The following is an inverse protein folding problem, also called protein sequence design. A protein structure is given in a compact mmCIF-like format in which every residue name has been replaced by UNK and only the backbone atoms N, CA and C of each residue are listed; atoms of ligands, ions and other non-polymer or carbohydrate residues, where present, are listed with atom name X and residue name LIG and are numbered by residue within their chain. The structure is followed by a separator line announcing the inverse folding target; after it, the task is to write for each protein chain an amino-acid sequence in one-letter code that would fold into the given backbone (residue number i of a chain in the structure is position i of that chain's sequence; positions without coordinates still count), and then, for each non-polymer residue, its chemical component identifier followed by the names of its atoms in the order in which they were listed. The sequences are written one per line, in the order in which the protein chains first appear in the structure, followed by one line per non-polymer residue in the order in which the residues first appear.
data_IF_117007035391
#
_entry.id   IF_117007035391
#
_cell.length_a   1.000
_cell.length_b   1.000
_cell.length_c   1.000
_cell.angle_alpha   90.00
_cell.angle_beta   90.00
_cell.angle_gamma   90.00
#
_symmetry.space_group_name_H-M   'P 1'
#
loop_
_entity.id
_entity.type
_entity.pdbx_description
1 polymer ?
#
# COMPACT_ATOMS: atom_id res chain seq x y z
N UNK A 1 -28.77 14.30 -7.12
CA UNK A 1 -28.08 12.82 -7.38
C UNK A 1 -27.96 12.55 -5.97
N UNK A 2 -28.14 10.88 -5.91
CA UNK A 2 -27.66 10.33 -4.69
C UNK A 2 -27.14 9.27 -4.57
N UNK A 3 -25.59 8.70 -3.32
CA UNK A 3 -24.48 8.20 -3.37
C UNK A 3 -25.19 7.40 -2.05
N UNK A 4 -25.17 6.25 -2.64
CA UNK A 4 -26.14 5.02 -1.47
C UNK A 4 -25.39 3.78 -1.80
N UNK A 5 -25.37 2.95 -0.53
CA UNK A 5 -24.60 1.92 -0.72
C UNK A 5 -25.25 1.18 0.54
N UNK A 6 -24.60 -0.06 1.26
CA UNK A 6 -24.72 -1.27 2.40
C UNK A 6 -23.46 -1.00 2.59
N UNK A 7 -23.52 -1.56 4.06
CA UNK A 7 -21.97 -1.71 4.41
C UNK A 7 -22.47 -3.22 5.22
N UNK A 8 -21.56 -4.23 5.56
CA UNK A 8 -21.91 -5.53 5.63
C UNK A 8 -20.35 -5.76 6.22
N UNK A 9 -20.43 -6.42 7.23
CA UNK A 9 -19.53 -7.56 7.60
C UNK A 9 -18.92 -8.80 6.85
N UNK A 10 -18.12 -9.85 7.03
CA UNK A 10 -17.60 -10.21 6.26
C UNK A 10 -18.34 -12.07 7.02
N UNK A 11 -18.62 -12.24 7.87
CA UNK A 11 -19.43 -12.86 8.70
C UNK A 11 -20.99 -12.83 8.97
N UNK A 12 -21.48 -11.71 8.13
CA UNK A 12 -22.90 -11.38 8.36
C UNK A 12 -23.43 -10.86 9.82
N UNK A 13 -22.49 -10.88 10.92
CA UNK A 13 -22.38 -9.84 11.73
C UNK A 13 -23.93 -8.49 11.70
N UNK A 14 -23.69 -8.53 12.69
CA UNK A 14 -24.65 -6.72 13.00
C UNK A 14 -23.84 -5.80 12.74
N UNK A 15 -24.04 -4.91 11.87
CA UNK A 15 -23.02 -3.38 11.78
C UNK A 15 -23.26 -2.64 12.92
N UNK A 16 -22.05 -1.88 13.53
CA UNK A 16 -22.38 -1.15 14.46
C UNK A 16 -22.84 0.20 14.62
N UNK A 17 -23.45 0.54 15.77
CA UNK A 17 -24.51 1.54 15.45
C UNK A 17 -24.43 3.30 15.56
N UNK A 18 -22.26 3.30 15.41
CA UNK A 18 -21.63 4.34 15.29
C UNK A 18 -20.85 4.27 13.84
N UNK A 19 -21.68 3.51 12.41
CA UNK A 19 -21.58 3.63 11.40
C UNK A 19 -21.25 5.01 11.20
N UNK A 20 -20.06 5.47 10.81
CA UNK A 20 -20.24 6.82 9.94
C UNK A 20 -19.27 6.32 8.60
N UNK A 21 -20.16 7.19 7.80
CA UNK A 21 -19.71 7.31 6.60
C UNK A 21 -19.57 8.53 5.92
N UNK A 22 -18.29 8.83 5.60
CA UNK A 22 -18.45 10.60 5.29
C UNK A 22 -17.82 10.40 3.83
N UNK A 23 -18.00 11.66 2.85
CA UNK A 23 -17.17 11.53 1.39
C UNK A 23 -16.18 12.62 1.76
N UNK A 24 -15.30 12.10 1.34
CA UNK A 24 -13.68 13.19 1.34
C UNK A 24 -13.55 13.69 -0.05
N UNK A 25 -13.34 14.97 -0.41
CA UNK A 25 -12.95 15.47 -1.69
C UNK A 25 -11.58 16.16 -1.30
N UNK A 26 -10.40 16.23 -2.06
CA UNK A 26 -9.39 16.64 -2.02
C UNK A 26 -8.75 16.94 -0.39
N UNK A 27 -9.08 15.20 0.27
CA UNK A 27 -8.19 15.55 2.10
C UNK A 27 -9.35 16.18 2.39
N UNK A 28 -10.39 16.79 2.23
CA UNK A 28 -11.33 17.58 2.97
C UNK A 28 -12.59 16.81 2.95
N UNK A 29 -13.01 16.41 4.44
CA UNK A 29 -14.54 16.00 4.74
C UNK A 29 -15.60 16.87 3.88
N UNK A 30 -16.18 16.87 3.11
CA UNK A 30 -17.58 17.51 2.12
C UNK A 30 -18.81 17.27 3.04
N UNK A 31 -18.98 15.47 3.30
CA UNK A 31 -20.16 15.41 3.81
C UNK A 31 -19.83 14.25 4.61
N UNK A 32 -21.22 13.57 6.04
CA UNK A 32 -21.23 12.77 6.57
C UNK A 32 -22.72 12.25 6.79
N UNK A 33 -22.52 10.84 6.69
CA UNK A 33 -24.01 10.69 7.09
C UNK A 33 -23.63 9.27 7.94
N UNK A 34 -24.59 8.84 9.54
CA UNK A 34 -24.40 7.24 10.07
C UNK A 34 -25.54 6.35 8.80
N UNK A 35 -24.59 4.84 8.75
CA UNK A 35 -25.57 4.27 7.84
C UNK A 35 -26.92 3.87 9.45
N UNK A 36 -27.57 3.19 8.31
CA UNK A 36 -28.58 2.18 9.25
C UNK A 36 -28.19 1.04 10.19
N UNK A 37 -29.05 0.89 11.41
CA UNK A 37 -28.90 -0.53 11.65
C UNK A 37 -28.52 -1.78 10.77
N UNK A 38 -29.00 -1.66 9.45
CA UNK A 38 -28.78 -2.84 8.23
C UNK A 38 -27.84 -2.68 7.70
N UNK A 39 -26.87 -1.34 7.77
CA UNK A 39 -26.16 -0.84 7.20
C UNK A 39 -25.95 0.15 5.79
N UNK A 40 -27.09 0.56 5.50
CA UNK A 40 -27.66 1.05 4.80
C UNK A 40 -27.43 2.84 4.89
N UNK A 41 -27.20 3.14 4.05
CA UNK A 41 -26.54 4.71 3.80
C UNK A 41 -27.05 5.50 2.27
N UNK A 42 -27.31 6.69 2.98
CA UNK A 42 -27.92 7.60 1.57
C UNK A 42 -27.14 8.89 2.13
N UNK A 43 -26.53 9.47 1.04
CA UNK A 43 -26.37 10.89 0.73
C UNK A 43 -26.51 11.65 -0.32
N UNK A 44 -27.00 12.81 -0.30
CA UNK A 44 -27.69 13.56 -1.24
C UNK A 44 -26.55 14.49 -1.89
N UNK A 45 -26.23 14.09 -3.24
CA UNK A 45 -24.99 15.16 -3.38
C UNK A 45 -25.44 16.41 -4.23
N UNK A 46 -25.13 17.57 -3.73
CA UNK A 46 -25.10 18.78 -4.52
C UNK A 46 -26.19 20.05 -3.66
N UNK A 47 -26.57 19.15 -2.39
CA UNK A 47 -26.67 20.20 -1.42
C UNK A 47 -26.02 21.02 -0.76
N UNK A 48 -25.63 22.21 -0.54
CA UNK A 48 -24.63 22.81 0.32
C UNK A 48 -25.57 22.75 1.72
N UNK A 49 -24.59 22.36 2.68
CA UNK A 49 -25.14 22.14 3.63
C UNK A 49 -23.49 22.23 4.54
N UNK A 50 -22.98 23.71 3.94
CA UNK A 50 -22.08 23.99 5.00
C UNK A 50 -22.86 24.53 6.24
N UNK A 51 -22.82 23.62 7.11
CA UNK A 51 -23.81 24.15 8.15
C UNK A 51 -22.50 23.28 9.32
N UNK A 52 -21.39 23.93 9.95
CA UNK A 52 -20.74 23.95 10.94
C UNK A 52 -20.56 25.12 11.63
N UNK A 53 -21.93 24.77 12.95
CA UNK A 53 -22.11 26.25 13.95
C UNK A 53 -20.52 27.05 14.21
N UNK A 54 -19.74 27.44 13.68
CA UNK A 54 -19.14 28.69 13.90
C UNK A 54 -20.24 29.28 15.16
N UNK A 55 -19.81 30.03 16.19
CA UNK A 55 -20.20 30.41 17.09
C UNK A 55 -20.08 32.17 16.92
N UNK A 56 -20.97 33.18 16.50
CA UNK A 56 -20.99 34.29 16.97
C UNK A 56 -19.94 35.09 16.18
N UNK A 57 -21.04 35.87 15.15
CA UNK A 57 -20.85 37.50 14.95
C UNK A 57 -21.70 37.92 14.09
N UNK A 58 -23.28 38.95 14.57
CA UNK A 58 -23.75 39.88 13.87
C UNK A 58 -24.79 40.03 12.71
N UNK A 59 -25.71 40.20 12.48
CA UNK A 59 -26.13 41.00 11.79
C UNK A 59 -25.65 41.95 10.55
N UNK A 60 -26.03 42.06 9.49
CA UNK A 60 -26.56 43.13 8.59
C UNK A 60 -26.89 42.72 7.45
N UNK A 61 -28.17 43.43 7.38
CA UNK A 61 -29.76 43.08 6.18
C UNK A 61 -28.23 43.95 4.91
N UNK A 62 -28.95 43.37 3.74
CA UNK A 62 -28.75 43.99 2.53
C UNK A 62 -29.73 43.07 1.30
N UNK A 63 -30.72 43.13 1.25
CA UNK A 63 -31.74 43.22 0.29
C UNK A 63 -30.92 43.35 -1.34
N UNK A 64 -31.08 41.57 -2.03
CA UNK A 64 -30.66 41.61 -3.42
C UNK A 64 -31.12 40.44 -4.28
N UNK A 65 -32.22 40.44 -4.35
CA UNK A 65 -32.41 39.49 -6.11
C UNK A 65 -32.37 38.21 -5.88
N UNK A 66 -33.28 37.24 -6.06
CA UNK A 66 -33.71 35.48 -7.05
C UNK A 66 -33.14 35.96 -7.63
N UNK A 67 -32.72 34.83 -8.44
CA UNK A 67 -32.07 33.93 -9.14
C UNK A 67 -32.32 32.71 -9.08
N UNK A 68 -33.23 32.01 -9.45
CA UNK A 68 -34.00 31.10 -9.60
C UNK A 68 -33.68 30.08 -10.92
N UNK A 69 -32.73 28.97 -10.81
CA UNK A 69 -32.39 28.28 -11.76
C UNK A 69 -30.78 27.93 -11.69
N UNK A 70 -30.70 26.96 -10.86
CA UNK A 70 -29.59 26.60 -10.68
C UNK A 70 -29.55 25.35 -9.75
N UNK A 71 -30.03 24.47 -10.39
CA UNK A 71 -29.94 22.53 -9.72
C UNK A 71 -28.70 22.38 -10.53
N UNK A 72 -27.49 23.01 -9.71
CA UNK A 72 -25.99 22.47 -10.17
C UNK A 72 -25.81 21.08 -9.32
N UNK A 73 -26.20 19.87 -9.81
CA UNK A 73 -25.94 18.54 -9.27
C UNK A 73 -24.31 18.69 -9.55
N UNK A 74 -23.79 18.14 -8.39
CA UNK A 74 -22.29 18.07 -8.17
C UNK A 74 -21.64 16.99 -10.06
N UNK A 75 -20.80 18.24 -10.65
CA UNK A 75 -20.26 16.95 -11.52
C UNK A 75 -19.83 16.17 -11.73
N UNK A 76 -19.67 15.15 -12.77
CA UNK A 76 -19.14 14.08 -12.63
C UNK A 76 -17.14 14.44 -12.22
N UNK A 77 -16.99 15.79 -13.11
CA UNK A 77 -15.36 15.95 -12.30
C UNK A 77 -15.31 16.25 -10.65
N UNK A 78 -16.17 16.70 -10.12
CA UNK A 78 -15.80 16.50 -8.81
C UNK A 78 -15.99 15.44 -7.94
N UNK A 79 -16.71 14.19 -8.28
CA UNK A 79 -16.30 13.03 -7.87
C UNK A 79 -15.21 12.38 -7.77
N UNK A 80 -14.42 12.57 -9.44
CA UNK A 80 -13.30 12.39 -9.50
C UNK A 80 -12.16 12.47 -8.56
N UNK A 81 -12.46 13.04 -7.50
CA UNK A 81 -11.38 13.84 -6.75
C UNK A 81 -11.77 13.12 -5.28
N UNK A 82 -12.94 12.62 -5.45
CA UNK A 82 -13.76 12.38 -3.96
C UNK A 82 -13.80 10.73 -3.64
N UNK A 83 -13.57 10.00 -2.49
CA UNK A 83 -13.29 9.31 -1.75
C UNK A 83 -14.54 8.85 -0.58
N UNK A 84 -14.90 7.93 -0.44
CA UNK A 84 -15.99 7.75 0.34
C UNK A 84 -15.01 6.96 1.33
N UNK A 85 -15.40 6.99 2.94
CA UNK A 85 -14.68 7.20 3.85
C UNK A 85 -15.38 6.21 5.12
N UNK A 86 -15.81 4.78 5.71
CA UNK A 86 -16.65 4.37 5.99
C UNK A 86 -15.69 3.56 7.45
N UNK A 87 -16.41 4.41 8.39
CA UNK A 87 -15.45 4.52 10.11
C UNK A 87 -16.70 3.77 11.04
N UNK A 88 -15.97 3.08 12.15
CA UNK A 88 -17.16 2.68 13.21
C UNK A 88 -15.84 2.22 14.50
N UNK A 89 -16.10 2.39 15.39
CA UNK A 89 -15.76 1.75 16.94
C UNK A 89 -15.02 0.19 16.71
N UNK A 90 -14.02 -0.08 16.83
CA UNK A 90 -13.91 -1.77 16.46
C UNK A 90 -13.91 -2.00 15.23
N UNK A 91 -13.99 -1.28 14.20
CA UNK A 91 -13.82 -1.71 12.81
C UNK A 91 -12.44 -0.82 12.24
N UNK A 92 -12.45 -1.56 11.09
CA UNK A 92 -10.49 -1.03 10.36
C UNK A 92 -11.72 0.08 9.58
N UNK A 93 -11.54 1.24 9.10
CA UNK A 93 -11.48 2.55 8.23
C UNK A 93 -11.58 1.78 6.58
N UNK A 94 -12.75 1.99 6.27
CA UNK A 94 -12.56 1.47 4.41
C UNK A 94 -12.43 2.75 3.04
N UNK A 95 -11.72 2.67 2.82
CA UNK A 95 -11.37 4.11 1.38
C UNK A 95 -12.29 3.56 0.34
N UNK A 96 -13.38 4.19 -0.65
CA UNK A 96 -13.37 3.33 -1.41
C UNK A 96 -13.35 4.97 -2.55
N UNK A 97 -12.84 4.56 -3.58
CA UNK A 97 -12.65 6.10 -4.34
C UNK A 97 -13.95 5.84 -5.50
N UNK A 98 -14.66 6.94 -5.54
CA UNK A 98 -15.71 7.23 -6.58
C UNK A 98 -15.33 7.91 -7.72
N UNK A 99 -14.33 7.71 -8.14
CA UNK A 99 -13.63 7.85 -9.69
C UNK A 99 -14.17 6.71 -10.19
N UNK A 100 -14.83 6.93 -11.41
CA UNK A 100 -15.14 5.58 -12.64
C UNK A 100 -16.45 5.11 -11.65
N UNK A 101 -17.25 5.08 -11.25
CA UNK A 101 -18.22 4.67 -11.06
C UNK A 101 -19.20 5.06 -11.76
N UNK A 102 -20.54 4.27 -12.17
CA UNK A 102 -21.81 4.89 -13.16
C UNK A 102 -23.02 4.97 -12.40
N UNK A 103 -23.14 6.17 -12.86
CA UNK A 103 -24.85 6.70 -12.01
C UNK A 103 -25.85 5.86 -13.41
N UNK A 104 -26.32 5.45 -11.97
CA UNK A 104 -28.23 4.93 -12.85
C UNK A 104 -29.06 5.25 -12.35
N UNK A 105 -29.87 5.79 -12.91
CA UNK A 105 -31.49 6.62 -12.42
C UNK A 105 -30.75 8.07 -11.51
N UNK A 106 -29.77 8.57 -11.83
CA UNK A 106 -29.89 9.47 -11.29
C UNK A 106 -29.00 9.60 -9.65
N UNK A 107 -28.80 8.46 -9.72
CA UNK A 107 -27.88 7.46 -8.00
C UNK A 107 -26.73 7.30 -8.51
N UNK A 108 -25.69 7.26 -7.51
CA UNK A 108 -24.43 6.37 -7.73
C UNK A 108 -24.49 5.20 -6.53
N UNK A 109 -24.88 4.17 -6.90
CA UNK A 109 -24.78 2.44 -5.90
C UNK A 109 -23.61 2.40 -6.12
N UNK A 110 -22.73 2.44 -4.69
CA UNK A 110 -21.31 1.88 -4.31
C UNK A 110 -21.34 0.07 -4.09
N UNK A 111 -22.84 0.11 -4.21
CA UNK A 111 -22.68 -1.35 -3.65
C UNK A 111 -22.32 -1.90 -2.10
N UNK A 112 -22.39 -3.19 -1.85
CA UNK A 112 -21.81 -3.60 -0.53
C UNK A 112 -20.45 -3.21 -0.14
N UNK A 113 -20.23 -2.51 0.74
CA UNK A 113 -19.06 -2.13 1.49
C UNK A 113 -18.53 -3.04 2.82
N UNK A 114 -17.76 -4.03 2.50
CA UNK A 114 -17.29 -4.89 3.98
C UNK A 114 -16.68 -3.67 4.31
N UNK A 115 -16.93 -3.85 5.88
CA UNK A 115 -15.94 -3.47 6.88
C UNK A 115 -15.40 -4.72 7.81
N UNK A 116 -13.82 -4.73 8.10
CA UNK A 116 -13.41 -6.03 9.12
C UNK A 116 -13.46 -5.08 10.36
N UNK A 117 -13.60 -6.21 11.54
CA UNK A 117 -13.61 -5.97 13.04
C UNK A 117 -12.18 -5.54 12.89
N UNK A 118 -11.38 -4.66 13.54
CA UNK A 118 -10.13 -4.09 13.84
C UNK A 118 -9.13 -5.46 14.77
N UNK A 119 -9.99 -6.33 15.47
CA UNK A 119 -9.47 -7.42 15.98
C UNK A 119 -9.26 -8.69 14.83
N UNK A 120 -9.81 -8.72 13.76
CA UNK A 120 -9.56 -9.56 12.79
C UNK A 120 -8.89 -9.71 11.46
N UNK A 121 -7.95 -8.38 10.91
CA UNK A 121 -7.16 -8.29 10.08
C UNK A 121 -6.16 -8.93 9.99
N UNK A 122 -5.73 -9.89 9.23
CA UNK A 122 -4.71 -10.59 8.60
C UNK A 122 -3.69 -10.08 7.90
N UNK A 123 -2.35 -9.67 8.73
CA UNK A 123 -1.81 -8.27 8.66
C UNK A 123 -2.30 -6.77 8.69
N UNK A 124 -1.44 -6.86 9.03
CA UNK A 124 -1.50 -5.25 10.02
C UNK A 124 -0.32 -4.21 9.45
N UNK A 125 -0.80 -2.88 8.73
CA UNK A 125 0.34 -1.84 9.02
C UNK A 125 0.90 -1.49 10.32
N UNK A 126 -0.15 -1.12 11.06
CA UNK A 126 -0.15 -0.71 12.34
C UNK A 126 -0.35 -1.79 13.70
N UNK A 127 0.60 -1.75 14.65
CA UNK A 127 -0.03 -2.72 15.14
C UNK A 127 -0.58 -2.23 16.37
N UNK A 128 -1.93 -3.35 17.19
CA UNK A 128 -2.93 -2.80 18.24
C UNK A 128 -2.10 -2.64 19.35
N UNK A 129 -0.97 -2.90 19.36
CA UNK A 129 -0.45 -2.55 20.73
C UNK A 129 -0.32 -1.44 21.26
N UNK A 130 -0.25 0.00 20.67
CA UNK A 130 -0.52 1.27 21.23
C UNK A 130 -1.51 1.71 22.31
N UNK A 131 -3.03 1.10 21.99
CA UNK A 131 -3.99 1.35 22.85
C UNK A 131 -4.08 0.76 24.32
N UNK A 132 -2.87 -0.06 24.90
CA UNK A 132 -2.78 0.48 26.41
C UNK A 132 -1.19 0.66 26.48
N UNK A 133 -0.69 1.53 25.88
CA UNK A 133 0.40 1.69 26.40
C UNK A 133 0.50 3.21 27.33
N UNK A 134 1.07 3.12 28.32
CA UNK A 134 1.20 4.20 29.61
C UNK A 134 1.69 5.69 28.62
N UNK A 135 0.88 6.62 29.34
CA UNK A 135 0.27 8.05 28.90
C UNK A 135 1.86 8.53 28.50
N UNK A 136 3.55 8.24 29.28
CA UNK A 136 4.27 8.55 28.77
C UNK A 136 5.39 7.84 28.00
N UNK A 137 4.72 6.57 28.02
CA UNK A 137 5.66 6.02 26.56
C UNK A 137 5.22 6.41 25.49
N UNK A 138 3.57 7.09 25.05
CA UNK A 138 3.00 7.59 23.97
C UNK A 138 3.60 9.21 23.67
N UNK A 139 3.86 9.63 24.61
CA UNK A 139 4.42 11.21 24.74
C UNK A 139 5.72 10.65 24.06
N UNK A 140 6.63 10.18 24.74
CA UNK A 140 7.89 9.36 23.94
C UNK A 140 7.84 9.47 22.37
N UNK A 141 7.20 8.07 22.18
CA UNK A 141 6.72 7.85 20.72
C UNK A 141 6.15 9.03 20.04
N UNK A 142 5.31 9.91 20.49
CA UNK A 142 4.78 10.90 19.60
C UNK A 142 5.91 11.82 19.38
N UNK A 143 7.09 12.15 20.21
CA UNK A 143 8.19 13.15 20.22
C UNK A 143 9.16 12.49 19.20
N UNK A 144 9.38 11.27 19.15
CA UNK A 144 10.33 10.61 18.53
C UNK A 144 10.13 10.18 16.58
N UNK A 145 8.57 10.38 16.63
CA UNK A 145 8.04 10.60 15.37
C UNK A 145 8.19 12.01 14.80
N UNK A 146 7.85 13.31 15.53
CA UNK A 146 8.06 14.37 15.34
C UNK A 146 9.52 14.97 15.31
N UNK A 147 11.04 14.41 16.20
CA UNK A 147 11.63 14.65 15.84
C UNK A 147 12.86 14.07 14.50
N UNK A 148 11.80 12.68 14.13
CA UNK A 148 12.04 11.76 13.21
C UNK A 148 11.44 12.85 11.69
N UNK A 149 10.18 13.13 11.82
CA UNK A 149 9.88 13.92 10.43
C UNK A 149 10.95 15.50 10.89
N UNK A 150 11.41 15.44 11.58
CA UNK A 150 12.43 16.60 11.40
C UNK A 150 14.09 16.76 11.26
N UNK A 151 13.62 15.60 10.88
CA UNK A 151 15.62 14.95 10.44
C UNK A 151 16.40 14.45 11.62
N UNK A 152 15.50 14.83 12.87
CA UNK A 152 16.52 14.92 14.38
C UNK A 152 17.10 13.88 14.35
N UNK A 153 17.49 12.96 13.31
CA UNK A 153 18.19 11.60 14.39
C UNK A 153 18.16 11.06 15.42
N UNK A 154 19.01 11.90 16.23
CA UNK A 154 19.58 11.65 17.38
C UNK A 154 18.33 11.82 18.79
N UNK A 155 17.61 12.53 18.82
CA UNK A 155 16.38 12.72 19.30
C UNK A 155 15.60 11.86 19.44
N UNK A 156 15.53 11.52 17.64
CA UNK A 156 13.87 10.09 17.87
C UNK A 156 15.08 9.34 18.07
N UNK A 157 15.98 8.62 17.88
CA UNK A 157 16.36 7.52 19.02
C UNK A 157 16.29 7.59 20.30
N UNK A 158 16.58 8.79 21.23
CA UNK A 158 16.46 9.03 22.45
C UNK A 158 15.26 8.39 22.79
N UNK A 159 13.93 9.08 21.85
CA UNK A 159 12.83 9.21 22.61
C UNK A 159 12.26 7.76 21.46
N UNK A 160 12.79 7.09 20.95
CA UNK A 160 11.97 6.02 20.58
C UNK A 160 12.86 4.65 21.82
N UNK A 161 13.86 5.00 22.01
CA UNK A 161 14.58 4.28 22.98
C UNK A 161 13.56 4.61 24.18
N UNK A 162 13.51 5.74 24.88
CA UNK A 162 12.41 5.79 25.92
C UNK A 162 11.05 5.00 26.18
N UNK A 163 10.71 5.26 24.55
CA UNK A 163 9.25 4.31 24.82
C UNK A 163 9.31 2.91 24.68
N UNK A 164 10.56 2.28 23.93
CA UNK A 164 10.64 1.21 24.39
C UNK A 164 10.91 0.61 25.52
N UNK A 165 11.64 0.84 26.21
CA UNK A 165 12.15 1.38 27.43
C UNK A 165 10.76 1.12 28.37
N UNK A 166 10.01 2.16 28.68
CA UNK A 166 8.23 2.28 29.21
C UNK A 166 7.50 1.00 28.95
N UNK A 167 7.33 0.88 27.42
CA UNK A 167 6.52 0.31 27.41
C UNK A 167 7.28 -0.77 26.16
N UNK A 168 7.51 -2.09 27.06
CA UNK A 168 8.48 -2.99 25.92
C UNK A 168 7.52 -3.65 25.26
N UNK A 169 6.41 -3.62 25.23
CA UNK A 169 5.18 -4.76 24.53
C UNK A 169 4.52 -3.70 23.64
N UNK A 170 5.13 -2.50 22.91
CA UNK A 170 4.83 -1.63 21.60
C UNK A 170 5.66 -2.17 20.70
N UNK A 171 4.85 -2.93 19.56
CA UNK A 171 5.52 -3.14 18.80
C UNK A 171 5.61 -2.12 17.76
N UNK A 172 4.96 -0.91 17.22
CA UNK A 172 5.38 0.17 16.38
C UNK A 172 6.82 0.70 16.91
N UNK A 173 6.59 0.76 18.80
CA UNK A 173 7.95 1.54 19.11
C UNK A 173 9.28 1.09 18.21
N UNK A 174 9.31 -0.25 18.69
CA UNK A 174 10.04 -1.37 18.30
C UNK A 174 10.88 -1.46 16.86
N UNK A 175 9.43 -0.92 16.19
CA UNK A 175 9.98 -0.84 14.67
C UNK A 175 10.66 0.50 14.29
N UNK A 176 9.94 1.40 14.65
CA UNK A 176 10.46 3.12 14.47
C UNK A 176 12.06 3.04 15.02
N UNK A 177 12.42 2.80 16.27
CA UNK A 177 13.53 2.48 17.01
C UNK A 177 14.29 2.13 16.09
N UNK A 178 14.31 0.46 15.39
CA UNK A 178 14.60 -0.33 13.99
C UNK A 178 15.11 0.83 13.10
N UNK A 179 13.96 1.71 12.37
CA UNK A 179 14.27 2.29 11.77
C UNK A 179 15.20 3.30 11.45
N UNK A 180 14.88 4.47 12.83
CA UNK A 180 16.22 5.28 13.10
C UNK A 180 17.79 4.23 13.45
N UNK A 181 17.55 3.13 13.65
CA UNK A 181 18.97 2.92 14.18
C UNK A 181 19.51 2.28 12.55
N UNK A 182 18.45 1.82 11.41
CA UNK A 182 18.99 1.68 10.55
C UNK A 182 19.33 2.95 9.27
N UNK A 183 18.88 3.89 10.08
CA UNK A 183 19.22 5.27 9.31
C UNK A 183 20.32 5.60 9.83
N UNK A 184 20.99 5.19 11.26
CA UNK A 184 22.32 5.36 12.05
C UNK A 184 23.44 4.56 11.56
N UNK A 185 22.96 4.06 10.19
CA UNK A 185 24.13 2.61 10.00
C UNK A 185 24.48 1.44 11.21
N UNK A 186 23.21 1.28 12.17
CA UNK A 186 23.57 0.45 12.89
C UNK A 186 22.45 -1.09 12.52
N UNK A 187 23.06 -1.72 11.82
CA UNK A 187 21.64 -3.04 11.14
C UNK A 187 21.75 -3.68 12.18
N UNK A 188 22.80 -4.14 12.85
CA UNK A 188 22.39 -5.90 13.52
C UNK A 188 21.64 -4.92 14.99
N UNK A 189 21.71 -3.69 15.35
CA UNK A 189 20.58 -3.35 16.13
C UNK A 189 19.41 -2.83 15.89
N UNK A 190 19.60 -2.23 14.34
CA UNK A 190 18.04 -2.58 13.47
C UNK A 190 17.00 -3.52 13.86
N UNK A 191 18.26 -4.83 13.02
CA UNK A 191 17.34 -6.09 13.16
C UNK A 191 16.64 -6.85 14.48
N UNK A 192 17.58 -6.52 15.51
CA UNK A 192 17.30 -6.82 16.47
C UNK A 192 16.15 -5.91 17.21
N UNK A 193 15.80 -5.00 16.99
CA UNK A 193 14.81 -3.73 17.21
C UNK A 193 13.17 -4.51 16.38
N UNK A 194 13.79 -5.07 14.73
CA UNK A 194 12.53 -5.49 13.73
C UNK A 194 12.32 -6.81 14.57
N UNK A 195 13.35 -7.71 15.15
CA UNK A 195 13.07 -8.86 15.54
C UNK A 195 11.85 -8.72 16.77
N UNK A 196 12.31 -8.08 17.66
CA UNK A 196 11.45 -7.88 18.79
C UNK A 196 9.83 -7.09 18.15
N UNK A 197 9.73 -6.27 17.24
CA UNK A 197 8.72 -5.72 17.11
C UNK A 197 8.14 -7.10 16.30
N UNK A 198 8.35 -8.24 15.11
CA UNK A 198 7.84 -9.31 15.24
C UNK A 198 7.43 -10.38 16.00
N UNK A 199 7.91 -10.50 16.88
CA UNK A 199 7.65 -11.45 18.33
C UNK A 199 6.40 -10.65 19.14
N UNK A 200 6.69 -9.38 19.58
CA UNK A 200 5.42 -8.63 20.15
C UNK A 200 4.00 -8.93 19.31
N UNK A 201 4.05 -8.33 17.51
CA UNK A 201 2.91 -8.94 16.91
C UNK A 201 3.48 -9.16 15.74
N UNK A 202 2.93 -10.70 15.45
CA UNK A 202 3.67 -11.18 14.22
C UNK A 202 2.82 -11.20 13.24
N UNK A 203 1.75 -9.85 13.64
CA UNK A 203 0.81 -9.85 12.11
C UNK A 203 0.88 -8.13 11.64
N UNK A 204 2.51 -7.66 12.13
CA UNK A 204 2.62 -6.71 12.17
C UNK A 204 3.32 -6.59 10.70
N UNK A 205 3.04 -6.15 9.48
CA UNK A 205 4.05 -6.03 8.23
C UNK A 205 5.06 -5.53 8.27
N UNK A 206 5.64 -4.41 8.11
CA UNK A 206 6.52 -3.57 8.05
C UNK A 206 7.76 -3.99 8.58
N UNK A 207 8.08 -4.24 10.33
CA UNK A 207 8.91 -5.19 10.13
C UNK A 207 10.00 -6.34 9.51
N UNK A 208 8.45 -7.25 9.09
CA UNK A 208 9.10 -8.32 8.27
C UNK A 208 9.83 -7.86 6.96
N UNK A 209 8.96 -6.96 6.14
CA UNK A 209 9.49 -6.35 5.04
C UNK A 209 11.46 -5.73 5.23
N UNK A 210 11.03 -4.91 6.52
CA UNK A 210 12.75 -3.91 6.87
C UNK A 210 13.56 -5.50 6.72
N UNK A 211 13.05 -6.70 7.71
CA UNK A 211 14.30 -7.82 7.77
C UNK A 211 14.34 -8.50 6.86
N UNK A 212 13.26 -8.47 5.58
CA UNK A 212 13.78 -9.16 4.00
C UNK A 212 14.32 -8.53 3.69
N UNK A 213 14.58 -6.82 3.19
CA UNK A 213 15.47 -6.04 2.64
C UNK A 213 16.57 -6.22 2.91
N UNK A 214 16.93 -6.46 4.47
CA UNK A 214 18.53 -6.89 5.45
C UNK A 214 18.85 -8.39 4.65
N UNK A 215 17.91 -9.06 4.77
CA UNK A 215 18.14 -10.65 4.17
C UNK A 215 18.70 -10.39 3.07
N UNK A 216 17.98 -9.80 1.95
CA UNK A 216 18.39 -9.28 0.63
C UNK A 216 19.50 -8.85 0.40
N UNK A 217 19.83 -7.78 1.36
CA UNK A 217 21.29 -7.00 0.73
C UNK A 217 22.60 -8.24 1.69
N UNK A 218 21.97 -9.06 2.69
CA UNK A 218 22.91 -10.26 2.80
C UNK A 218 23.21 -11.41 2.16
N UNK A 219 22.06 -11.13 0.99
CA UNK A 219 22.41 -12.55 0.21
C UNK A 219 21.62 -13.88 1.33
N UNK A 220 20.84 -13.57 2.05
CA UNK A 220 20.15 -14.84 3.04
C UNK A 220 19.09 -15.13 2.34
N UNK A 221 19.16 -15.72 1.46
CA UNK A 221 17.75 -16.35 0.10
C UNK A 221 16.69 -16.93 1.16
N UNK A 222 17.44 -18.08 1.69
CA UNK A 222 16.24 -19.10 2.29
C UNK A 222 15.42 -17.64 3.51
N UNK A 223 16.14 -16.95 4.15
CA UNK A 223 15.56 -16.25 5.19
C UNK A 223 14.59 -15.07 4.85
N UNK A 224 15.03 -14.61 3.06
CA UNK A 224 13.81 -13.53 2.66
C UNK A 224 13.10 -14.80 2.32
N UNK A 225 12.93 -15.91 1.98
CA UNK A 225 11.67 -16.95 1.65
C UNK A 225 10.59 -16.66 2.59
N UNK A 226 10.92 -16.85 3.65
CA UNK A 226 10.74 -17.32 5.25
C UNK A 226 9.61 -15.98 5.45
N UNK A 227 10.76 -14.64 5.27
CA UNK A 227 10.36 -13.37 5.65
C UNK A 227 9.01 -13.11 4.69
N UNK A 228 9.49 -12.96 3.41
CA UNK A 228 8.29 -12.77 2.30
C UNK A 228 7.12 -13.64 2.15
N UNK A 229 7.10 -15.19 2.65
CA UNK A 229 5.96 -15.94 2.44
C UNK A 229 5.66 -15.78 3.49
N UNK A 230 6.01 -15.08 5.27
CA UNK A 230 5.16 -14.97 6.13
C UNK A 230 4.48 -13.48 5.44
N UNK A 231 4.54 -12.58 5.20
CA UNK A 231 3.98 -11.21 4.45
C UNK A 231 2.74 -11.92 3.56
N UNK A 232 3.42 -12.42 2.30
CA UNK A 232 2.45 -12.72 1.31
C UNK A 232 1.11 -13.87 2.19
N UNK A 233 1.29 -14.63 2.93
CA UNK A 233 0.42 -15.21 3.62
C UNK A 233 -0.21 -14.80 4.51
N UNK A 234 -0.42 -13.59 5.43
CA UNK A 234 -1.01 -13.02 5.71
C UNK A 234 -1.53 -12.07 5.39
N UNK A 235 -1.71 -11.38 4.07
CA UNK A 235 -2.16 -10.51 3.19
C UNK A 235 -2.04 -10.79 1.55
N UNK A 236 -2.69 -12.43 1.35
CA UNK A 236 -2.68 -13.10 -0.08
C UNK A 236 -3.07 -12.30 -1.11
N UNK A 237 -4.20 -10.98 -0.88
CA UNK A 237 -4.77 -10.34 -1.83
C UNK A 237 -4.41 -8.91 -1.82
N UNK A 238 -3.25 -8.36 -0.75
CA UNK A 238 -2.84 -7.27 -0.92
C UNK A 238 -3.85 -6.47 -0.69
N UNK A 239 -4.56 -6.58 0.52
CA UNK A 239 -5.80 -5.74 0.99
C UNK A 239 -5.01 -4.33 1.95
N UNK A 240 -3.64 -5.09 2.18
CA UNK A 240 -3.21 -3.77 3.16
C UNK A 240 -2.95 -3.01 2.29
N UNK A 241 -2.23 -2.96 1.30
CA UNK A 241 -1.59 -1.96 0.54
C UNK A 241 -2.94 -0.86 -0.04
N UNK A 242 -3.77 -1.73 -0.45
CA UNK A 242 -5.02 -0.57 -0.75
C UNK A 242 -5.32 0.27 0.75
N UNK A 243 -5.04 0.25 1.59
CA UNK A 243 -5.65 0.78 2.95
C UNK A 243 -4.36 1.82 3.28
N UNK A 244 -3.09 1.60 2.80
CA UNK A 244 -2.13 2.10 3.16
C UNK A 244 -2.23 3.77 2.53
N UNK A 245 -3.37 4.12 1.36
CA UNK A 245 -3.56 5.35 0.81
C UNK A 245 -3.78 6.64 1.73
N UNK A 246 -4.35 5.88 2.95
CA UNK A 246 -5.20 7.08 4.41
C UNK A 246 -3.18 7.40 5.10
N UNK A 247 -2.41 6.88 5.17
CA UNK A 247 -1.18 6.74 5.90
C UNK A 247 0.03 7.83 5.47
N UNK A 248 0.28 8.23 4.31
CA UNK A 248 1.40 8.46 3.22
C UNK A 248 2.44 7.25 3.73
N UNK A 249 2.03 6.04 4.14
CA UNK A 249 2.73 4.57 3.60
C UNK A 249 2.88 4.60 2.54
N UNK A 250 4.22 4.42 1.71
CA UNK A 250 4.63 3.99 -0.22
C UNK A 250 3.71 2.72 0.08
N UNK A 251 2.89 3.14 -0.76
CA UNK A 251 2.13 1.48 -1.46
C UNK A 251 2.98 0.85 -2.35
N UNK A 252 3.92 1.41 -2.80
CA UNK A 252 5.39 0.04 -3.05
C UNK A 252 5.62 -0.98 -2.66
N UNK A 253 5.10 -0.81 -1.05
CA UNK A 253 5.92 -2.09 -0.08
C UNK A 253 5.60 -3.77 -0.11
N UNK A 254 4.30 -3.86 -0.90
CA UNK A 254 3.94 -4.96 -1.38
C UNK A 254 4.79 -5.68 -2.68
N UNK A 255 5.36 -4.63 -3.89
CA UNK A 255 5.65 -4.98 -4.75
C UNK A 255 7.37 -5.62 -4.18
N UNK A 256 7.69 -4.73 -3.32
CA UNK A 256 9.33 -5.23 -2.67
C UNK A 256 8.84 -6.69 -2.32
N UNK A 257 7.87 -7.14 -1.31
CA UNK A 257 7.39 -8.09 -1.03
C UNK A 257 7.84 -9.13 -1.83
N UNK A 258 7.33 -9.22 -2.70
CA UNK A 258 6.65 -9.92 -4.26
C UNK A 258 8.21 -10.02 -4.82
N UNK A 259 8.95 -9.23 -5.01
CA UNK A 259 10.00 -9.04 -6.02
C UNK A 259 11.66 -9.46 -5.12
N UNK A 260 11.08 -9.48 -3.75
CA UNK A 260 12.42 -10.05 -2.73
C UNK A 260 12.05 -11.06 -2.73
N UNK A 261 11.02 -12.37 -3.07
CA UNK A 261 10.67 -13.21 -3.24
C UNK A 261 11.17 -14.05 -4.52
N UNK A 262 10.56 -13.44 -5.96
CA UNK A 262 10.75 -13.70 -6.65
C UNK A 262 12.51 -13.93 -6.94
N UNK A 263 13.28 -12.94 -6.14
CA UNK A 263 14.68 -13.04 -6.31
C UNK A 263 15.13 -14.07 -5.50
N UNK A 264 14.71 -14.40 -4.56
CA UNK A 264 15.26 -15.68 -3.83
C UNK A 264 14.80 -16.41 -3.86
N UNK A 265 13.62 -16.86 -5.13
CA UNK A 265 13.44 -18.02 -5.52
C UNK A 265 14.44 -18.24 -7.12
N UNK A 266 14.57 -17.37 -7.35
CA UNK A 266 15.14 -17.13 -9.03
C UNK A 266 17.06 -17.53 -8.26
N UNK A 267 17.75 -17.30 -7.24
CA UNK A 267 18.82 -17.77 -6.84
C UNK A 267 18.66 -18.77 -6.16
N UNK A 268 17.79 -19.22 -5.82
CA UNK A 268 18.05 -21.00 -5.25
C UNK A 268 17.22 -22.04 -6.47
N UNK A 269 17.19 -21.89 -7.55
CA UNK A 269 16.92 -22.37 -8.43
C UNK A 269 15.88 -22.31 -8.94
N UNK A 270 14.95 -21.84 -8.32
CA UNK A 270 12.98 -22.28 -8.41
C UNK A 270 12.56 -21.35 -9.35
N UNK A 271 12.75 -21.86 -10.42
CA UNK A 271 12.34 -21.11 -11.50
C UNK A 271 11.05 -20.36 -11.79
N UNK A 272 10.11 -21.25 -11.60
CA UNK A 272 8.56 -21.44 -11.81
C UNK A 272 8.21 -20.50 -11.38
N UNK A 273 8.94 -20.00 -9.64
CA UNK A 273 8.22 -19.69 -8.54
C UNK A 273 8.58 -18.27 -8.57
N UNK A 274 10.16 -18.03 -8.96
CA UNK A 274 10.66 -17.16 -9.30
C UNK A 274 9.64 -16.17 -10.59
N UNK A 275 9.23 -16.40 -11.75
CA UNK A 275 8.69 -16.05 -12.29
C UNK A 275 7.22 -15.87 -11.81
N UNK A 276 6.38 -16.57 -11.14
CA UNK A 276 5.08 -16.43 -10.69
C UNK A 276 4.86 -15.05 -10.08
N UNK A 277 6.16 -15.05 -8.78
CA UNK A 277 6.64 -13.77 -8.03
C UNK A 277 7.21 -12.70 -8.60
N UNK A 278 7.97 -13.03 -9.56
CA UNK A 278 8.29 -11.24 -10.50
C UNK A 278 6.74 -11.18 -11.32
N UNK A 279 6.04 -11.56 -11.76
CA UNK A 279 4.93 -10.99 -12.86
C UNK A 279 3.90 -10.78 -11.49
N UNK A 280 3.66 -11.21 -10.71
CA UNK A 280 3.04 -10.54 -9.85
C UNK A 280 3.60 -9.25 -8.82
N UNK A 281 4.89 -9.07 -8.81
CA UNK A 281 5.19 -8.22 -8.21
C UNK A 281 5.16 -6.74 -9.75
N UNK A 282 5.40 -7.32 -10.81
CA UNK A 282 5.40 -6.31 -12.29
C UNK A 282 3.82 -5.84 -11.93
N UNK A 283 2.55 -7.17 -12.04
CA UNK A 283 1.17 -6.33 -12.17
C UNK A 283 0.89 -4.98 -10.55
N UNK A 284 1.52 -5.42 -9.64
CA UNK A 284 1.57 -4.82 -7.98
C UNK A 284 2.15 -3.52 -8.62
N UNK A 285 3.23 -2.74 -9.09
CA UNK A 285 3.83 -1.97 -9.43
C UNK A 285 3.36 -1.16 -10.75
N UNK A 286 2.23 -0.42 -9.89
CA UNK A 286 1.14 1.02 -10.85
C UNK A 286 2.09 1.67 -11.46
N UNK A 287 3.37 2.35 -11.10
CA UNK A 287 3.91 3.19 -11.30
C UNK A 287 5.31 3.09 -11.70
N UNK A 288 5.94 2.10 -11.70
CA UNK A 288 7.43 1.52 -12.48
C UNK A 288 8.15 1.82 -11.40
N UNK A 289 8.18 2.33 -9.83
CA UNK A 289 9.11 2.35 -9.27
C UNK A 289 10.08 1.39 -9.18
N UNK A 290 10.37 -0.20 -9.63
CA UNK A 290 10.64 -1.41 -9.55
C UNK A 290 11.35 -1.44 -11.14
N UNK A 291 12.48 -0.74 -11.63
CA UNK A 291 12.81 -1.50 -13.03
C UNK A 291 13.35 -2.65 -13.08
N UNK A 292 14.02 -3.21 -11.66
CA UNK A 292 14.57 -4.43 -11.44
C UNK A 292 13.82 -5.43 -11.62
N UNK A 293 12.48 -5.76 -11.64
CA UNK A 293 11.29 -6.06 -11.90
C UNK A 293 11.85 -7.14 -13.20
N UNK A 294 11.61 -5.87 -13.78
CA UNK A 294 11.76 -6.09 -15.48
C UNK A 294 13.05 -6.99 -16.32
N UNK A 295 14.09 -6.44 -15.23
CA UNK A 295 15.25 -7.64 -15.53
C UNK A 295 15.64 -8.60 -15.31
N UNK A 296 14.39 -8.68 -14.32
CA UNK A 296 14.80 -10.26 -13.18
C UNK A 296 13.60 -11.03 -14.02
N UNK A 297 12.59 -10.35 -14.67
CA UNK A 297 11.64 -11.77 -15.56
C UNK A 297 12.55 -11.37 -16.82
N UNK A 298 13.17 -11.00 -17.68
CA UNK A 298 14.35 -11.23 -18.75
C UNK A 298 15.16 -12.12 -18.34
N UNK A 299 15.74 -12.02 -17.16
CA UNK A 299 16.56 -12.92 -17.05
C UNK A 299 15.97 -14.42 -17.03
N UNK A 300 14.80 -14.76 -15.86
CA UNK A 300 14.31 -15.59 -15.90
C UNK A 300 13.57 -16.06 -16.86
N UNK A 301 13.18 -15.29 -18.35
CA UNK A 301 13.03 -15.52 -19.42
C UNK A 301 13.49 -16.47 -20.37
N UNK A 302 15.18 -15.92 -20.03
CA UNK A 302 16.18 -16.14 -20.80
C UNK A 302 16.48 -17.61 -20.30
N UNK A 303 16.33 -17.57 -19.04
CA UNK A 303 16.74 -19.54 -18.72
C UNK A 303 15.72 -19.82 -19.37
N UNK A 304 14.34 -19.74 -19.50
CA UNK A 304 13.37 -20.59 -20.13
C UNK A 304 13.44 -20.92 -21.91
N UNK A 305 14.02 -19.96 -21.93
CA UNK A 305 14.70 -20.31 -23.65
C UNK A 305 13.60 -19.24 -24.28
N UNK A 306 12.71 -18.45 -23.92
CA UNK A 306 11.65 -17.64 -24.52
C UNK A 306 12.24 -16.16 -24.48
N UNK A 307 13.22 -16.18 -25.92
CA UNK A 307 14.31 -15.16 -25.63
C UNK A 307 13.50 -14.29 -26.20
N UNK A 308 12.19 -14.00 -26.30
CA UNK A 308 11.36 -13.14 -27.16
C UNK A 308 10.98 -11.77 -25.95
N UNK A 309 10.16 -12.77 -25.04
CA UNK A 309 9.59 -11.84 -24.20
C UNK A 309 11.10 -11.85 -23.09
N UNK A 310 12.05 -12.11 -22.74
CA UNK A 310 13.64 -11.75 -22.07
C UNK A 310 13.79 -10.80 -22.86
N UNK A 311 13.77 -10.52 -23.97
CA UNK A 311 14.48 -9.48 -25.12
C UNK A 311 13.34 -8.26 -24.83
N UNK A 312 11.98 -8.21 -24.77
CA UNK A 312 11.00 -7.39 -24.39
C UNK A 312 11.27 -6.48 -22.90
N UNK A 313 11.42 -7.73 -22.07
CA UNK A 313 11.55 -7.35 -20.73
C UNK A 313 12.84 -6.44 -20.10
N UNK A 314 13.95 -6.87 -20.88
CA UNK A 314 15.46 -6.09 -20.71
C UNK A 314 15.33 -4.71 -21.54
N UNK A 315 14.49 -4.70 -22.49
CA UNK A 315 14.49 -3.29 -23.49
C UNK A 315 13.34 -2.08 -22.31
N UNK A 316 12.52 -2.88 -21.77
CA UNK A 316 11.76 -1.73 -20.61
C UNK A 316 12.55 -1.72 -19.74
N UNK A 317 13.27 -2.45 -18.96
CA UNK A 317 14.28 -2.22 -17.86
C UNK A 317 15.45 -0.71 -18.72
N UNK A 318 16.10 -1.14 -19.24
CA UNK A 318 16.78 0.08 -20.23
C UNK A 318 16.16 1.42 -20.21
N UNK A 319 14.85 1.19 -20.93
CA UNK A 319 14.14 2.40 -21.45
C UNK A 319 13.68 3.18 -19.65
N UNK A 320 13.33 2.55 -18.65
CA UNK A 320 13.20 2.97 -17.42
C UNK A 320 14.64 3.44 -17.02
N UNK A 321 15.75 2.77 -17.01
CA UNK A 321 17.01 2.98 -16.22
C UNK A 321 17.61 2.93 -17.28
N UNK A 322 18.26 3.78 -18.23
CA UNK A 322 18.99 3.91 -19.52
C UNK A 322 20.64 4.02 -19.03
N UNK A 323 20.60 4.83 -17.41
CA UNK A 323 22.07 5.53 -16.80
C UNK A 323 22.29 4.31 -15.49
N UNK A 324 22.06 3.51 -15.64
CA UNK A 324 22.05 1.90 -14.28
C UNK A 324 23.35 1.53 -14.37
N UNK A 325 24.14 1.29 -13.30
CA UNK A 325 25.33 0.80 -13.41
C UNK A 325 25.15 -0.07 -14.04
N UNK A 326 24.76 -1.16 -14.40
CA UNK A 326 24.55 -2.41 -15.04
C UNK A 326 23.55 -2.54 -16.55
N UNK A 327 23.41 -1.25 -17.14
CA UNK A 327 23.11 -0.73 -17.94
C UNK A 327 23.79 -1.30 -19.29
N UNK A 328 24.93 -1.04 -19.10
CA UNK A 328 26.14 -1.94 -20.33
C UNK A 328 25.98 -3.53 -20.37
N UNK A 329 25.89 -3.97 -19.22
CA UNK A 329 26.02 -5.62 -19.10
C UNK A 329 24.87 -5.81 -19.23
N UNK A 330 23.67 -5.31 -19.36
CA UNK A 330 22.36 -5.88 -19.73
C UNK A 330 22.08 -5.45 -20.91
N UNK A 331 22.96 -4.56 -22.22
CA UNK A 331 22.65 -4.27 -23.50
C UNK A 331 23.99 -5.51 -24.34
N UNK A 332 24.41 -5.88 -23.43
CA UNK A 332 24.76 -6.97 -24.28
C UNK A 332 24.77 -8.00 -24.02
N UNK A 333 24.28 -8.48 -22.80
CA UNK A 333 23.09 -9.64 -22.56
C UNK A 333 21.58 -9.82 -23.70
N UNK A 334 21.33 -8.26 -24.28
CA UNK A 334 20.26 -7.54 -24.86
C UNK A 334 20.67 -8.40 -26.53
N UNK A 335 21.64 -8.14 -26.77
CA UNK A 335 22.82 -8.27 -28.50
C UNK A 335 22.87 -10.10 -28.30
N UNK A 336 22.96 -10.86 -27.00
CA UNK A 336 23.26 -11.96 -27.20
C UNK A 336 22.12 -12.86 -27.51
N UNK A 337 20.67 -12.54 -26.60
CA UNK A 337 19.66 -12.87 -26.76
C UNK A 337 19.00 -12.35 -28.12
N UNK A 338 19.24 -11.41 -28.57
CA UNK A 338 18.56 -10.76 -30.06
C UNK A 338 19.08 -11.73 -31.30
N UNK A 339 20.63 -12.58 -30.72
CA UNK A 339 21.11 -13.60 -31.88
C UNK A 339 20.43 -14.92 -31.88
N UNK A 340 20.08 -15.08 -30.09
CA UNK A 340 19.36 -16.48 -30.19
C UNK A 340 18.31 -16.69 -30.76
N UNK A 341 17.16 -15.56 -30.83
CA UNK A 341 16.31 -15.06 -31.34
C UNK A 341 15.98 -14.38 -32.58
N UNK A 342 17.09 -14.53 -33.59
CA UNK A 342 16.98 -14.36 -34.89
C UNK A 342 16.65 -15.38 -35.78
N UNK A 343 16.23 -15.72 -37.07
CA UNK A 343 15.42 -16.61 -37.86
C UNK A 343 16.24 -17.86 -38.04
N UNK A 344 16.19 -18.84 -37.11
CA UNK A 344 16.76 -20.22 -37.54
C UNK A 344 17.06 -19.97 -39.17
N UNK A 345 18.05 -19.96 -39.62
CA UNK A 345 18.51 -20.21 -40.64
C UNK A 345 18.24 -21.57 -41.46
N UNK A 346 17.29 -21.63 -42.28
CA UNK A 346 16.90 -23.12 -42.86
C UNK A 346 17.73 -23.71 -43.87
N UNK A 347 19.19 -24.10 -42.95
CA UNK A 347 20.85 -25.13 -43.92
C UNK A 347 20.04 -26.37 -43.54
N UNK A 348 19.01 -26.79 -43.66
CA UNK A 348 18.94 -28.38 -44.19
C UNK A 348 17.81 -28.79 -45.23
N UNK A 349 18.04 -28.21 -46.42
CA UNK A 349 17.34 -28.60 -47.38
C UNK A 349 17.81 -28.09 -48.58
N UNK A 350 19.06 -28.90 -48.66
CA UNK A 350 19.85 -29.39 -50.24
C UNK A 350 20.94 -30.64 -50.08
N UNK A 351 20.28 -31.76 -50.44
CA UNK A 351 21.21 -33.29 -50.33
C UNK A 351 20.35 -33.95 -50.34
N UNK A 352 19.10 -34.03 -51.90
CA UNK A 352 18.60 -34.92 -52.00
C UNK A 352 18.27 -35.07 -53.56
N UNK A 353 19.41 -35.31 -54.22
CA UNK A 353 19.04 -35.80 -55.75
C UNK A 353 20.54 -36.82 -55.82
#
# INVERSE_FOLDING_TARGET
MFLRGRIATPDGAPVPNDLLVQRVCNNRVRQEVYASLRGDFSMQLGSRTDNFPEASAEASSSNGVTNRNSDMGISRRELTTCDLRVSASGFQSRVISLMGLDTVGGSIDVGAVVVQRAGKVEGATLSATPYKAPKDARKAYDKGLQAEKNGKLDDAHKYFETAVELYPSSANAWFQYGTVLQKENQPDAARKAYTQATTIDTRFLPPYLSLASMAYQAGEWTEVLDLTGHILDLDPLNRVAVNNYILDLDPSNYADAYFYNAMANYKLNKIEDAEKSALKAEHQDLVTHFPQVHLLLGEIFARKGNYAVAIGQMQTYLALVPHAKDADRVREQLAELEKLNGPVSNSEKTDQK
#
